data_IF_336604891535
#
_entry.id   IF_336604891535
#
_cell.length_a   1.000
_cell.length_b   1.000
_cell.length_c   1.000
_cell.angle_alpha   90.00
_cell.angle_beta   90.00
_cell.angle_gamma   90.00
#
_symmetry.space_group_name_H-M   'P 1'
#
loop_
_entity.id
_entity.type
_entity.pdbx_description
1 polymer ?
#
# COMPACT_ATOMS: atom_id res chain seq x y z
N UNK A 1 -2.26 16.09 -11.22
CA UNK A 1 -1.13 14.22 -11.27
C UNK A 1 -2.53 13.19 -10.24
N UNK A 2 -2.73 13.68 -9.15
CA UNK A 2 -3.35 12.59 -8.27
C UNK A 2 -4.70 12.31 -8.97
N UNK A 3 -5.66 13.18 -9.13
CA UNK A 3 -6.91 13.61 -9.54
C UNK A 3 -6.77 13.01 -10.99
N UNK A 4 -6.13 13.08 -11.87
CA UNK A 4 -5.64 12.43 -13.15
C UNK A 4 -5.30 11.19 -13.19
N UNK A 5 -4.83 9.93 -12.13
CA UNK A 5 -4.54 8.85 -11.97
C UNK A 5 -6.15 8.62 -11.14
N UNK A 6 -6.73 9.34 -10.40
CA UNK A 6 -8.21 8.16 -9.98
C UNK A 6 -9.11 8.32 -11.17
N UNK A 7 -8.74 9.53 -11.75
CA UNK A 7 -9.88 10.00 -13.32
C UNK A 7 -9.48 8.88 -14.27
N UNK A 8 -8.05 8.19 -14.91
CA UNK A 8 -7.93 7.26 -15.56
C UNK A 8 -8.86 5.78 -15.56
N UNK A 9 -9.05 5.92 -14.34
CA UNK A 9 -10.24 4.74 -13.79
C UNK A 9 -11.32 4.78 -13.96
N UNK A 10 -12.18 5.84 -14.90
CA UNK A 10 -13.69 6.47 -14.66
C UNK A 10 -14.30 5.09 -15.62
N UNK A 11 -15.74 4.74 -15.90
CA UNK A 11 -15.76 3.93 -15.94
C UNK A 11 -15.42 2.52 -16.62
N UNK A 12 -14.27 2.53 -15.66
CA UNK A 12 -13.53 0.80 -16.29
C UNK A 12 -13.96 0.12 -14.89
N UNK A 13 -13.96 -1.32 -14.84
CA UNK A 13 -14.41 -2.04 -13.54
C UNK A 13 -13.44 -1.28 -12.12
N UNK A 14 -11.99 -0.47 -12.37
CA UNK A 14 -11.30 -0.37 -11.17
C UNK A 14 -11.59 0.59 -10.83
N UNK A 15 -12.58 1.31 -11.06
CA UNK A 15 -12.70 2.21 -10.46
C UNK A 15 -13.03 3.07 -9.03
N UNK A 16 -13.98 1.97 -8.41
CA UNK A 16 -13.91 1.85 -6.74
C UNK A 16 -12.80 1.85 -5.93
N UNK A 17 -11.60 1.11 -7.21
CA UNK A 17 -10.47 0.94 -5.73
C UNK A 17 -9.57 2.32 -6.31
N UNK A 18 -9.55 2.95 -7.38
CA UNK A 18 -8.58 4.40 -7.50
C UNK A 18 -9.34 5.28 -7.08
N UNK A 19 -10.95 5.30 -7.10
CA UNK A 19 -11.68 6.25 -6.05
C UNK A 19 -11.04 6.97 -5.14
N UNK A 20 -10.63 8.42 -4.43
CA UNK A 20 -9.87 8.73 -3.41
C UNK A 20 -9.36 8.22 -3.08
N UNK A 21 -8.00 7.50 -3.72
CA UNK A 21 -6.83 7.13 -3.47
C UNK A 21 -6.16 7.81 -2.75
N UNK A 22 -5.99 9.44 -3.27
CA UNK A 22 -5.38 10.28 -2.63
C UNK A 22 -5.52 11.06 -1.87
N UNK A 23 -6.83 11.27 -0.95
CA UNK A 23 -8.08 12.50 -0.84
C UNK A 23 -7.47 13.18 0.66
N UNK A 24 -6.63 12.20 0.88
CA UNK A 24 -6.07 12.15 2.36
C UNK A 24 -4.42 13.28 2.36
N UNK A 25 -4.02 13.38 0.74
CA UNK A 25 -2.98 14.10 0.37
C UNK A 25 -3.48 15.57 0.01
N UNK A 26 -3.58 16.24 1.60
CA UNK A 26 -3.40 17.75 1.47
C UNK A 26 -2.17 18.89 0.88
N UNK A 27 -2.14 19.02 -0.71
CA UNK A 27 -1.46 19.53 -1.27
C UNK A 27 -0.91 21.30 -0.79
N UNK A 28 -2.39 21.87 -0.27
CA UNK A 28 -2.39 22.79 0.36
C UNK A 28 -1.61 23.34 2.11
N UNK A 29 -1.70 21.93 2.59
CA UNK A 29 -1.49 21.63 3.81
C UNK A 29 0.11 23.06 4.23
N UNK A 30 -0.08 23.73 5.40
CA UNK A 30 0.67 24.07 5.66
C UNK A 30 1.91 24.18 6.21
N UNK A 31 1.97 22.54 6.68
CA UNK A 31 3.24 21.99 6.71
C UNK A 31 4.48 21.55 6.06
N UNK A 32 3.84 21.84 4.25
CA UNK A 32 4.33 22.08 3.03
C UNK A 32 5.44 23.73 3.36
N UNK A 33 4.65 24.44 3.69
CA UNK A 33 4.83 25.86 3.74
C UNK A 33 4.19 26.88 3.67
N UNK A 34 4.25 27.82 4.19
CA UNK A 34 3.04 29.00 4.67
C UNK A 34 2.92 30.04 3.30
N UNK A 35 2.99 29.49 2.31
CA UNK A 35 2.78 30.72 1.38
C UNK A 35 3.06 29.34 -0.12
N UNK A 36 2.00 30.01 -1.24
CA UNK A 36 1.72 28.84 -1.70
C UNK A 36 3.24 28.86 -2.98
N UNK A 37 3.89 29.60 -2.86
CA UNK A 37 5.28 29.50 -3.55
C UNK A 37 6.18 28.35 -2.90
N UNK A 38 6.29 28.72 -1.78
CA UNK A 38 6.76 27.66 -0.66
C UNK A 38 6.82 25.88 -0.55
N UNK A 39 5.12 25.93 -1.17
CA UNK A 39 4.08 24.66 -0.73
C UNK A 39 4.74 24.13 -2.49
N UNK A 40 4.75 24.99 -3.66
CA UNK A 40 4.90 24.03 -4.93
C UNK A 40 6.53 24.12 -4.98
N UNK A 41 7.22 24.87 -4.46
CA UNK A 41 8.74 24.97 -4.16
C UNK A 41 9.19 22.83 -3.43
N UNK A 42 8.59 22.66 -2.69
CA UNK A 42 8.53 21.50 -2.11
C UNK A 42 7.98 20.08 -3.18
N UNK A 43 6.35 20.45 -3.75
CA UNK A 43 5.84 19.42 -4.25
C UNK A 43 6.79 19.20 -5.64
N UNK A 44 7.33 20.37 -6.10
CA UNK A 44 8.28 20.19 -7.39
C UNK A 44 9.33 19.40 -6.68
N UNK A 45 10.16 20.04 -5.75
CA UNK A 45 11.43 19.03 -5.83
C UNK A 45 10.64 17.43 -5.26
N UNK A 46 9.88 17.10 -4.33
CA UNK A 46 9.65 16.10 -4.18
C UNK A 46 9.20 15.24 -5.21
N UNK A 47 8.56 15.69 -6.54
CA UNK A 47 8.42 15.11 -7.79
C UNK A 47 9.05 15.02 -8.80
N UNK A 48 10.20 16.05 -8.56
CA UNK A 48 11.25 15.12 -9.41
C UNK A 48 12.31 14.68 -8.95
N UNK A 49 12.64 14.47 -7.80
CA UNK A 49 12.61 13.12 -6.87
C UNK A 49 12.87 11.99 -6.60
N UNK A 50 11.61 12.34 -7.02
CA UNK A 50 10.74 10.62 -7.39
C UNK A 50 10.85 10.33 -9.04
N UNK A 51 10.52 11.43 -9.65
CA UNK A 51 10.73 11.29 -11.25
C UNK A 51 12.10 11.05 -11.65
N UNK A 52 13.53 11.23 -10.92
CA UNK A 52 14.62 10.79 -11.23
C UNK A 52 15.31 9.42 -10.63
N UNK A 53 14.50 8.61 -10.13
CA UNK A 53 14.80 7.62 -9.44
C UNK A 53 14.70 6.26 -10.51
N UNK A 54 15.66 5.83 -10.67
CA UNK A 54 15.63 4.52 -11.81
C UNK A 54 15.25 3.85 -11.27
N UNK A 55 13.69 3.18 -11.10
CA UNK A 55 12.61 2.39 -10.67
C UNK A 55 13.20 0.90 -11.46
N UNK A 56 13.99 1.16 -12.59
CA UNK A 56 13.79 -0.14 -13.39
C UNK A 56 12.61 0.09 -14.67
N UNK A 57 12.67 -0.71 -15.86
CA UNK A 57 11.54 -0.84 -16.84
C UNK A 57 10.28 -1.61 -16.11
N UNK A 58 9.19 -1.17 -16.65
CA UNK A 58 8.29 -2.15 -16.22
C UNK A 58 8.18 -3.64 -16.94
N UNK A 59 8.43 -3.28 -17.87
CA UNK A 59 9.28 -4.28 -18.96
C UNK A 59 9.95 -6.07 -18.63
N UNK A 60 10.85 -5.49 -17.72
CA UNK A 60 11.89 -6.05 -17.45
C UNK A 60 11.79 -7.24 -16.07
N UNK A 61 10.62 -7.05 -15.31
CA UNK A 61 10.23 -7.74 -13.69
C UNK A 61 10.46 -6.19 -12.55
N UNK A 62 10.86 -5.06 -12.79
CA UNK A 62 10.50 -4.21 -12.23
C UNK A 62 9.48 -3.87 -10.91
N UNK A 63 8.40 -4.86 -10.90
CA UNK A 63 7.40 -4.68 -10.24
C UNK A 63 7.62 -4.66 -8.61
N UNK A 64 8.32 -6.01 -8.39
CA UNK A 64 8.66 -6.35 -7.13
C UNK A 64 9.87 -5.39 -6.86
N UNK A 65 10.58 -4.17 -7.36
CA UNK A 65 11.67 -3.28 -7.04
C UNK A 65 10.21 -1.99 -6.37
N UNK A 66 9.60 -1.79 -6.75
CA UNK A 66 8.75 -0.51 -6.49
C UNK A 66 7.96 -1.01 -5.14
N UNK A 67 7.56 -2.31 -5.22
CA UNK A 67 7.35 -3.22 -3.76
C UNK A 67 8.12 -3.09 -2.40
N UNK A 68 9.37 -3.53 -3.10
CA UNK A 68 10.61 -3.12 -2.07
C UNK A 68 11.14 -1.86 -1.80
N UNK A 69 11.18 -1.06 -2.64
CA UNK A 69 11.10 0.70 -2.39
C UNK A 69 9.94 0.91 -1.46
N UNK A 70 9.08 0.46 -1.54
CA UNK A 70 7.84 1.18 -0.76
C UNK A 70 8.11 0.21 1.02
N UNK A 71 8.10 -0.83 0.96
CA UNK A 71 8.43 -1.21 2.32
C UNK A 71 9.42 -0.95 2.85
N UNK A 72 10.69 -0.52 2.09
CA UNK A 72 12.21 0.28 2.68
C UNK A 72 11.45 1.54 3.05
N UNK A 73 10.75 2.60 2.86
CA UNK A 73 9.94 3.62 2.72
C UNK A 73 9.19 4.06 3.88
N UNK A 74 8.43 2.76 4.07
CA UNK A 74 7.83 2.11 5.25
C UNK A 74 8.26 1.82 6.24
N UNK A 75 9.30 1.04 6.18
CA UNK A 75 10.40 0.79 7.29
C UNK A 75 11.19 2.25 7.96
N UNK A 76 11.55 3.07 7.24
CA UNK A 76 12.35 4.12 7.32
C UNK A 76 11.19 5.20 8.21
N UNK A 77 10.49 5.23 7.31
CA UNK A 77 8.97 6.28 8.23
C UNK A 77 8.63 5.48 9.95
N UNK A 78 8.51 4.41 9.91
CA UNK A 78 8.49 4.06 11.14
C UNK A 78 9.22 4.05 12.04
N UNK A 79 10.80 3.50 12.11
CA UNK A 79 12.07 4.14 12.83
C UNK A 79 12.01 5.34 13.07
N UNK A 80 11.58 6.17 12.12
CA UNK A 80 12.04 7.84 12.34
C UNK A 80 10.86 8.40 13.07
N UNK A 81 9.36 7.53 13.02
CA UNK A 81 8.17 8.31 13.73
C UNK A 81 7.97 8.18 14.96
N UNK A 82 8.81 7.11 15.74
CA UNK A 82 8.67 6.91 17.59
C UNK A 82 7.51 5.97 17.44
N UNK A 83 6.92 6.32 18.58
CA UNK A 83 5.85 5.68 18.93
C UNK A 83 4.61 5.66 17.83
N UNK A 84 4.60 6.28 16.57
CA UNK A 84 3.40 6.42 16.14
C UNK A 84 4.04 5.27 14.62
N UNK A 85 5.02 5.05 14.27
CA UNK A 85 5.57 4.06 13.33
C UNK A 85 5.02 2.48 13.50
N UNK A 86 4.63 2.17 15.25
CA UNK A 86 4.47 1.03 15.15
C UNK A 86 2.73 0.34 14.56
N UNK A 87 1.99 1.72 14.80
CA UNK A 87 0.49 1.53 14.22
C UNK A 87 0.61 1.20 12.90
N UNK A 88 1.59 1.98 11.85
CA UNK A 88 1.40 1.44 10.89
C UNK A 88 1.85 0.23 9.80
N UNK A 89 2.95 -0.55 10.59
CA UNK A 89 3.31 -1.56 10.03
C UNK A 89 4.06 -2.19 10.91
N UNK A 90 3.89 -3.67 10.88
CA UNK A 90 3.88 -5.13 11.11
C UNK A 90 5.85 -5.53 11.40
N UNK A 91 6.63 -5.36 11.62
CA UNK A 91 7.98 -6.07 11.25
C UNK A 91 7.57 -7.61 10.23
N UNK A 92 8.63 -7.30 9.30
CA UNK A 92 8.44 -8.12 8.82
C UNK A 92 8.64 -9.66 9.06
N UNK A 93 9.76 -10.18 9.57
CA UNK A 93 10.10 -11.64 10.34
C UNK A 93 8.93 -11.94 11.34
N UNK A 94 7.93 -11.30 11.82
CA UNK A 94 6.66 -11.26 12.54
C UNK A 94 5.84 -11.71 11.82
N UNK A 95 5.41 -10.62 10.54
CA UNK A 95 4.34 -11.03 9.59
C UNK A 95 4.33 -12.10 8.75
N UNK A 96 5.83 -12.86 8.91
CA UNK A 96 6.76 -14.69 7.72
C UNK A 96 6.25 -15.35 8.87
N UNK A 97 6.40 -15.15 10.31
CA UNK A 97 6.54 -15.88 11.03
C UNK A 97 4.88 -16.65 11.26
N UNK A 98 3.71 -15.18 11.29
CA UNK A 98 2.17 -15.44 11.65
C UNK A 98 1.63 -16.60 10.23
N UNK A 99 2.41 -15.89 8.69
CA UNK A 99 2.13 -16.56 7.56
C UNK A 99 2.51 -17.94 7.83
N UNK A 100 3.52 -18.89 8.19
CA UNK A 100 3.82 -19.70 7.52
C UNK A 100 3.40 -20.46 9.09
N UNK A 101 2.69 -19.94 10.29
CA UNK A 101 2.10 -20.61 11.11
C UNK A 101 0.96 -21.15 10.66
N UNK A 102 -0.01 -19.80 10.27
CA UNK A 102 -1.58 -20.10 9.70
C UNK A 102 -1.71 -20.89 8.71
N UNK A 103 -0.37 -21.34 8.08
CA UNK A 103 -0.43 -21.91 6.71
C UNK A 103 0.04 -23.22 6.39
N UNK A 104 0.48 -23.89 8.06
CA UNK A 104 0.90 -24.57 8.19
C UNK A 104 0.12 -26.01 7.54
N UNK A 105 0.71 -27.30 6.82
CA UNK A 105 0.25 -27.91 6.00
C UNK A 105 -0.73 -27.69 4.44
N UNK A 106 -0.68 -26.37 4.37
CA UNK A 106 -1.43 -26.16 3.29
C UNK A 106 -0.24 -25.34 2.39
N UNK A 107 -0.35 -26.07 1.03
CA UNK A 107 -0.15 -25.68 -0.56
C UNK A 107 -0.62 -24.56 -1.19
N UNK A 108 -2.43 -24.87 -0.84
CA UNK A 108 -2.90 -23.55 -1.58
C UNK A 108 -4.14 -22.99 -0.32
N UNK A 109 -4.70 -21.56 -0.06
CA UNK A 109 -5.30 -20.67 0.03
C UNK A 109 -6.56 -20.48 -0.45
N UNK A 110 -7.66 -20.26 -0.18
CA UNK A 110 -9.10 -19.90 -0.65
C UNK A 110 -8.49 -17.87 -0.53
N UNK A 111 -8.52 -17.75 0.41
CA UNK A 111 -8.51 -16.06 0.97
C UNK A 111 -7.27 -15.92 2.12
N UNK A 112 -6.74 -14.43 1.98
CA UNK A 112 -6.43 -14.02 2.78
C UNK A 112 -6.79 -13.16 3.72
N UNK A 113 -7.10 -12.93 4.74
CA UNK A 113 -7.84 -11.86 5.49
C UNK A 113 -6.95 -11.36 7.07
N UNK A 114 -7.03 -9.86 7.20
CA UNK A 114 -6.46 -9.52 8.13
C UNK A 114 -7.69 -8.27 8.75
N UNK A 115 -7.82 -8.56 9.92
CA UNK A 115 -9.13 -7.61 10.17
C UNK A 115 -8.66 -6.09 11.18
N UNK A 116 -7.22 -5.94 10.60
CA UNK A 116 -6.85 -4.98 11.35
C UNK A 116 -5.40 -4.45 10.33
N UNK A 117 -5.60 -4.29 8.89
CA UNK A 117 -4.97 -4.73 7.87
C UNK A 117 -3.70 -3.84 7.69
N UNK A 118 -3.52 -2.56 8.13
CA UNK A 118 -2.70 -1.66 8.51
C UNK A 118 -2.22 -1.26 6.92
N UNK A 119 -1.39 -0.87 6.71
CA UNK A 119 -0.47 -0.68 5.37
C UNK A 119 -0.76 -1.89 4.44
N UNK A 120 -1.24 -3.34 4.90
CA UNK A 120 -1.50 -4.86 4.06
C UNK A 120 0.00 -5.07 3.76
N UNK A 121 1.00 -5.01 4.61
CA UNK A 121 2.25 -6.09 4.64
C UNK A 121 2.23 -7.46 5.17
N UNK A 122 1.08 -7.50 6.15
CA UNK A 122 0.74 -9.20 6.70
C UNK A 122 0.40 -9.54 5.53
N UNK A 123 -0.68 -9.31 4.28
CA UNK A 123 -1.35 -9.40 3.64
C UNK A 123 -0.67 -10.15 2.32
N UNK A 124 0.67 -9.34 2.12
CA UNK A 124 1.28 -9.59 0.75
C UNK A 124 2.44 -10.65 1.37
N UNK A 125 2.67 -10.81 2.87
CA UNK A 125 3.84 -11.29 3.47
C UNK A 125 3.42 -12.92 3.13
N UNK A 126 1.83 -12.75 3.12
CA UNK A 126 1.72 -14.22 2.64
C UNK A 126 1.73 -14.85 1.13
N UNK A 127 1.46 -13.83 0.57
CA UNK A 127 1.70 -14.02 -1.06
C UNK A 127 3.27 -14.43 -1.31
N UNK A 128 4.64 -13.37 -0.68
CA UNK A 128 5.54 -13.90 -0.59
C UNK A 128 6.11 -14.91 0.05
N UNK A 129 5.44 -15.98 0.76
CA UNK A 129 5.94 -16.85 1.47
C UNK A 129 5.18 -18.00 0.78
N UNK A 130 3.81 -18.27 0.21
CA UNK A 130 3.20 -19.33 -0.64
C UNK A 130 3.02 -19.30 -1.92
N UNK A 131 3.52 -18.48 -2.48
CA UNK A 131 3.36 -17.91 -3.75
C UNK A 131 2.06 -17.28 -4.44
N UNK A 132 2.03 -16.30 -5.55
CA UNK A 132 0.79 -15.91 -6.11
C UNK A 132 -0.46 -16.50 -6.24
N UNK A 133 0.10 -18.01 -6.93
CA UNK A 133 -0.65 -18.79 -7.49
C UNK A 133 -1.65 -19.59 -6.43
N UNK A 134 -0.82 -19.81 -5.34
CA UNK A 134 -1.78 -20.15 -3.81
C UNK A 134 -2.58 -19.55 -3.64
N UNK A 135 -3.17 -18.70 -3.42
CA UNK A 135 -4.04 -17.37 -3.11
C UNK A 135 -4.89 -17.70 -3.94
N UNK A 136 -5.71 -18.47 -4.15
CA UNK A 136 -7.38 -18.27 -4.88
C UNK A 136 -7.63 -17.42 -5.36
N UNK A 137 -8.44 -16.68 -4.41
CA UNK A 137 -9.72 -15.42 -4.33
C UNK A 137 -8.89 -14.42 -3.66
N UNK A 138 -7.60 -14.03 -3.62
CA UNK A 138 -7.07 -12.67 -3.07
C UNK A 138 -7.03 -12.70 -1.54
N UNK A 139 -7.05 -11.35 -1.58
CA UNK A 139 -6.93 -10.43 -0.18
C UNK A 139 -7.75 -9.11 0.20
N UNK A 140 -8.03 -9.74 1.51
CA UNK A 140 -9.13 -9.05 2.35
C UNK A 140 -9.04 -8.25 3.43
N UNK A 141 -9.10 -7.27 3.98
CA UNK A 141 -9.09 -6.65 4.68
C UNK A 141 -9.41 -5.25 5.47
N UNK A 142 -9.64 -5.00 6.60
CA UNK A 142 -10.20 -3.89 7.73
C UNK A 142 -8.96 -2.93 7.95
N UNK A 143 -9.44 -1.51 7.50
CA UNK A 143 -9.02 -0.73 8.33
C UNK A 143 -9.43 0.46 8.68
N UNK A 144 -9.39 1.10 10.07
CA UNK A 144 -10.20 2.22 10.44
C UNK A 144 -9.71 3.47 9.72
N UNK A 145 -8.29 3.81 10.04
CA UNK A 145 -8.39 4.86 9.88
C UNK A 145 -7.48 5.15 8.14
N UNK A 146 -8.29 6.15 7.87
CA UNK A 146 -8.41 6.36 5.85
C UNK A 146 -7.13 6.57 5.23
N UNK A 147 -5.93 7.21 6.37
CA UNK A 147 -4.50 7.05 5.46
C UNK A 147 -4.15 5.98 5.51
N UNK A 148 -4.20 5.19 6.16
CA UNK A 148 -3.47 3.65 6.59
C UNK A 148 -4.46 2.49 5.55
N UNK A 149 -5.17 2.75 5.52
CA UNK A 149 -6.48 2.17 4.40
C UNK A 149 -6.05 2.68 2.68
N UNK A 150 -5.89 3.83 1.99
CA UNK A 150 -5.13 4.54 1.03
C UNK A 150 -3.57 4.10 0.72
N UNK A 151 -2.90 3.38 2.30
CA UNK A 151 -1.65 3.33 1.72
C UNK A 151 -1.60 1.92 1.51
N UNK A 152 -2.76 0.95 1.92
CA UNK A 152 -2.51 -0.26 1.91
C UNK A 152 -3.26 -0.89 0.27
N UNK A 153 -4.02 -0.21 0.01
CA UNK A 153 -4.47 -0.04 -1.83
C UNK A 153 -3.13 0.54 -2.55
N UNK A 154 -2.59 1.79 -2.02
CA UNK A 154 -1.28 1.80 -2.81
C UNK A 154 -0.19 0.57 -2.88
N UNK A 155 -0.06 -0.18 -1.69
CA UNK A 155 0.83 -1.48 -1.34
C UNK A 155 0.60 -1.86 -2.51
N UNK A 156 -0.80 -2.82 -2.54
CA UNK A 156 -1.48 -3.67 -3.07
C UNK A 156 -1.44 -3.53 -4.52
N UNK A 157 -1.60 -2.12 -4.84
CA UNK A 157 -0.73 -1.86 -6.52
C UNK A 157 0.44 -1.94 -7.15
N UNK A 158 1.33 -1.46 -6.28
CA UNK A 158 2.76 -1.51 -6.16
C UNK A 158 2.97 -2.87 -6.04
N UNK A 159 2.69 -4.21 -5.39
CA UNK A 159 3.31 -5.39 -5.82
C UNK A 159 2.21 -6.06 -6.88
N UNK A 160 1.59 -5.75 -7.48
CA UNK A 160 1.18 -6.70 -9.16
C UNK A 160 -0.38 -7.40 -8.46
N UNK A 161 -0.63 -6.86 -7.10
CA UNK A 161 -2.11 -7.46 -6.43
C UNK A 161 -2.99 -6.56 -7.47
N UNK A 162 -3.81 -6.92 -8.51
CA UNK A 162 -5.26 -6.60 -9.34
C UNK A 162 -5.87 -6.18 -8.59
N UNK A 163 -6.70 -5.47 -9.04
CA UNK A 163 -7.89 -4.86 -8.31
C UNK A 163 -8.88 -5.88 -7.76
N UNK A 164 -8.90 -6.96 -9.01
CA UNK A 164 -9.89 -8.15 -8.51
C UNK A 164 -9.49 -8.91 -7.81
N UNK A 165 -8.37 -8.98 -6.88
CA UNK A 165 -7.65 -10.05 -6.17
C UNK A 165 -7.46 -9.33 -5.22
N UNK A 166 -7.79 -8.05 -4.59
CA UNK A 166 -8.17 -7.57 -2.86
C UNK A 166 -9.48 -6.86 -2.93
N UNK A 167 -9.91 -6.88 -1.60
CA UNK A 167 -11.26 -5.88 -1.42
C UNK A 167 -10.62 -5.43 0.67
N UNK A 168 -9.91 -3.97 0.29
CA UNK A 168 -10.00 -3.61 1.62
C UNK A 168 -11.44 -2.43 1.87
N UNK A 169 -11.79 -2.64 3.29
CA UNK A 169 -12.69 -2.01 3.78
C UNK A 169 -12.21 -0.66 4.53
N UNK A 170 -12.77 0.61 4.58
CA UNK A 170 -12.54 1.61 5.49
C UNK A 170 -13.72 1.60 6.29
N UNK A 171 -13.55 0.84 7.72
CA UNK A 171 -14.23 0.34 8.78
C UNK A 171 -13.74 -0.34 9.91
N UNK A 172 -14.59 -0.05 10.81
CA UNK A 172 -14.04 -0.46 12.49
C UNK A 172 -14.85 -1.94 12.45
N UNK A 173 -14.07 -2.91 12.44
CA UNK A 173 -13.60 -4.51 12.69
C UNK A 173 -14.86 -4.62 13.66
N UNK A 174 -15.06 -4.07 14.85
CA UNK A 174 -15.97 -4.15 16.04
C UNK A 174 -17.29 -4.19 15.68
N UNK A 175 -17.82 -2.97 15.20
CA UNK A 175 -19.27 -3.44 15.07
C UNK A 175 -19.47 -3.43 13.92
#
# INVERSE_FOLDING_TARGET
IFKNIENSANGTESESDLKGLFDDIDVNSNKLGSTVAKRNEKLVKLLNGVGEMNLGDVKDHSIDAFGDAYEYLMTMYASNAGKSGGEFFTPADVSELLTRLGTVGKTEINKVYDPACGSGSLLLKAEKVLGKEAIRNGFYGQEINITTYNLCRINMFLHDVGFDKFNIACEDTLI
#
